data_IF_672718511921
#
_entry.id   IF_672718511921
#
_cell.length_a   1.000
_cell.length_b   1.000
_cell.length_c   1.000
_cell.angle_alpha   90.00
_cell.angle_beta   90.00
_cell.angle_gamma   90.00
#
_symmetry.space_group_name_H-M   'P 1'
#
loop_
_entity.id
_entity.type
_entity.pdbx_description
1 polymer ?
#
# COMPACT_ATOMS: atom_id res chain seq x y z
N UNK A 1 -11.38 10.25 13.53
CA UNK A 1 -10.98 11.03 14.80
C UNK A 1 -9.79 12.54 13.87
N UNK A 2 -10.04 13.30 14.62
CA UNK A 2 -9.30 14.17 14.16
C UNK A 2 -8.02 14.60 13.45
N UNK A 3 -7.33 13.67 14.48
CA UNK A 3 -5.55 13.15 13.75
C UNK A 3 -5.45 12.47 12.09
N UNK A 4 -6.22 12.06 12.05
CA UNK A 4 -6.56 11.46 10.02
C UNK A 4 -6.52 12.25 9.22
N UNK A 5 -7.26 13.33 9.66
CA UNK A 5 -7.59 14.58 8.56
C UNK A 5 -5.91 15.58 8.28
N UNK A 6 -5.16 15.41 9.63
CA UNK A 6 -3.83 16.30 9.35
C UNK A 6 -3.17 15.21 9.18
N UNK A 7 -3.00 14.47 9.25
CA UNK A 7 -2.26 12.95 8.99
C UNK A 7 -2.06 12.80 7.06
N UNK A 8 -3.11 12.63 6.84
CA UNK A 8 -3.54 12.98 5.63
C UNK A 8 -2.74 13.75 4.87
N UNK A 9 -3.16 14.85 5.04
CA UNK A 9 -2.99 16.45 4.45
C UNK A 9 -1.00 16.14 4.20
N UNK A 10 -0.38 15.90 5.39
CA UNK A 10 0.97 15.87 5.72
C UNK A 10 1.45 14.52 4.49
N UNK A 11 0.47 13.63 4.34
CA UNK A 11 0.65 12.02 3.72
C UNK A 11 0.47 12.32 2.03
N UNK A 12 -0.18 13.49 1.94
CA UNK A 12 -0.82 13.69 0.53
C UNK A 12 -1.56 13.22 0.31
N UNK A 13 -2.16 12.52 1.25
CA UNK A 13 -3.77 11.57 1.15
C UNK A 13 -4.89 12.57 0.45
N UNK A 14 -5.83 12.39 -0.02
CA UNK A 14 -6.92 12.90 -0.60
C UNK A 14 -8.52 12.31 -0.03
N UNK A 15 -9.16 12.59 0.35
CA UNK A 15 -10.52 11.99 0.74
C UNK A 15 -11.74 12.71 -0.26
N UNK A 16 -12.51 12.03 -0.67
CA UNK A 16 -13.58 12.40 -1.71
C UNK A 16 -14.65 12.98 -0.73
N UNK A 17 -14.65 12.04 0.86
CA UNK A 17 -15.70 12.54 1.36
C UNK A 17 -15.11 11.92 3.01
N UNK A 18 -15.45 13.24 4.06
CA UNK A 18 -14.83 13.09 5.36
C UNK A 18 -16.05 12.88 6.35
N UNK A 19 -17.01 12.01 6.71
CA UNK A 19 -17.95 11.38 7.76
C UNK A 19 -17.56 11.13 8.75
N UNK A 20 -18.31 12.35 9.99
CA UNK A 20 -18.07 11.46 11.68
C UNK A 20 -19.81 11.70 11.86
N UNK A 21 -19.67 10.49 12.02
CA UNK A 21 -20.85 10.11 12.78
C UNK A 21 -21.18 9.97 14.06
N UNK A 22 -20.37 10.74 15.23
CA UNK A 22 -21.20 10.89 16.48
C UNK A 22 -21.73 9.70 17.21
N UNK A 23 -22.41 10.40 17.66
CA UNK A 23 -23.20 9.38 18.95
C UNK A 23 -24.82 8.09 18.02
N UNK A 24 -24.50 8.26 16.60
CA UNK A 24 -24.80 7.09 15.75
C UNK A 24 -26.58 7.00 16.46
N UNK A 25 -27.10 8.20 16.48
CA UNK A 25 -28.34 7.84 17.05
C UNK A 25 -29.54 7.35 15.63
N UNK A 26 -28.95 7.64 14.47
CA UNK A 26 -30.04 7.87 13.20
C UNK A 26 -29.06 6.72 12.23
N UNK A 27 -28.25 7.72 11.91
CA UNK A 27 -27.28 6.96 10.96
C UNK A 27 -26.34 6.48 11.57
N UNK A 28 -25.57 5.00 11.12
CA UNK A 28 -25.02 4.06 11.28
C UNK A 28 -23.89 3.83 10.06
N UNK A 29 -22.49 3.02 10.34
CA UNK A 29 -21.61 2.76 9.57
C UNK A 29 -22.02 1.64 8.26
N UNK A 30 -23.43 1.29 8.12
CA UNK A 30 -23.87 -0.10 7.79
C UNK A 30 -24.45 1.15 6.82
N UNK A 31 -25.31 2.07 6.81
CA UNK A 31 -25.78 3.04 5.61
C UNK A 31 -25.00 3.67 5.19
N UNK A 32 -23.67 4.27 6.06
CA UNK A 32 -22.34 4.93 4.97
C UNK A 32 -21.99 3.76 3.89
N UNK A 33 -21.90 3.29 4.75
CA UNK A 33 -21.25 1.97 3.90
C UNK A 33 -22.01 1.54 2.69
N UNK A 34 -23.32 1.65 2.65
CA UNK A 34 -24.72 1.02 1.47
C UNK A 34 -24.25 2.54 0.32
N UNK A 35 -24.70 3.48 1.20
CA UNK A 35 -24.04 4.81 0.48
C UNK A 35 -23.45 5.43 -0.60
N UNK A 36 -21.92 5.13 -0.25
CA UNK A 36 -20.41 5.06 -0.45
C UNK A 36 -19.97 4.23 -1.57
N UNK A 37 -20.87 3.18 -1.36
CA UNK A 37 -20.72 1.92 -2.58
C UNK A 37 -21.41 2.83 -4.06
N UNK A 38 -22.04 3.53 -4.01
CA UNK A 38 -23.11 3.66 -5.12
C UNK A 38 -22.14 5.01 -5.35
N UNK A 39 -21.19 5.74 -4.67
CA UNK A 39 -20.90 7.04 -4.86
C UNK A 39 -19.60 7.20 -5.56
N UNK A 40 -19.94 7.37 -7.04
CA UNK A 40 -18.71 7.25 -8.43
C UNK A 40 -17.11 7.89 -7.58
N UNK A 41 -17.49 8.87 -7.05
CA UNK A 41 -16.01 9.40 -6.23
C UNK A 41 -15.25 8.95 -5.38
N UNK A 42 -16.28 7.62 -4.70
CA UNK A 42 -15.64 7.09 -3.75
C UNK A 42 -14.27 5.37 -4.57
N UNK A 43 -13.25 5.75 -4.45
CA UNK A 43 -12.80 4.10 -4.43
C UNK A 43 -12.24 3.58 -3.40
N UNK A 44 -12.50 3.64 -2.48
CA UNK A 44 -11.94 2.98 -0.93
C UNK A 44 -12.70 3.14 0.28
N UNK A 45 -13.27 2.87 0.48
CA UNK A 45 -13.96 2.98 1.87
C UNK A 45 -13.05 2.73 3.07
N UNK A 46 -13.18 3.43 4.21
CA UNK A 46 -12.15 3.93 5.21
C UNK A 46 -12.50 3.82 6.87
N UNK A 47 -13.02 2.89 7.54
CA UNK A 47 -13.70 2.72 9.05
C UNK A 47 -12.72 2.91 9.72
N UNK A 48 -12.78 4.14 10.89
CA UNK A 48 -12.51 4.31 11.92
C UNK A 48 -13.61 3.71 13.62
N UNK A 49 -13.33 2.71 13.76
CA UNK A 49 -14.28 1.73 14.92
C UNK A 49 -13.97 2.08 16.06
N UNK A 50 -14.45 2.70 17.21
CA UNK A 50 -14.76 3.06 18.60
C UNK A 50 -15.38 1.35 18.77
N UNK A 51 -16.68 1.14 17.96
CA UNK A 51 -17.71 0.29 18.56
C UNK A 51 -18.70 0.68 17.66
N UNK A 52 -19.50 -0.71 17.61
CA UNK A 52 -20.38 -1.06 16.46
C UNK A 52 -21.98 -1.51 17.29
N UNK A 53 -23.20 -0.72 17.41
CA UNK A 53 -24.28 -1.12 18.02
C UNK A 53 -24.82 -2.79 17.39
N UNK A 54 -24.55 -2.70 15.92
CA UNK A 54 -25.34 -3.63 15.05
C UNK A 54 -24.56 -4.10 14.08
N UNK A 55 -23.76 -4.99 14.51
CA UNK A 55 -22.41 -5.60 13.69
C UNK A 55 -22.93 -6.48 12.82
N UNK A 56 -23.59 -6.84 12.71
CA UNK A 56 -24.05 -7.78 11.67
C UNK A 56 -24.74 -7.40 10.46
N UNK A 57 -25.28 -6.25 10.98
CA UNK A 57 -25.67 -5.31 9.52
C UNK A 57 -24.86 -4.97 8.73
N UNK A 58 -23.32 -4.16 9.50
CA UNK A 58 -22.45 -4.39 8.64
C UNK A 58 -21.59 -4.91 8.36
N UNK A 59 -21.22 -6.42 8.75
CA UNK A 59 -20.91 -6.96 8.31
C UNK A 59 -21.60 -7.86 6.75
N UNK A 60 -23.01 -8.07 6.89
CA UNK A 60 -23.57 -8.46 5.69
C UNK A 60 -23.70 -7.68 4.92
N UNK A 61 -23.97 -6.28 4.91
CA UNK A 61 -23.40 -5.02 4.00
C UNK A 61 -22.31 -4.96 3.31
N UNK A 62 -21.23 -5.43 3.99
CA UNK A 62 -19.95 -5.43 3.77
C UNK A 62 -19.29 -6.91 2.53
N UNK A 63 -20.48 -7.93 3.00
CA UNK A 63 -20.57 -9.29 2.31
C UNK A 63 -21.28 -8.88 0.86
N UNK A 64 -22.24 -8.26 0.88
CA UNK A 64 -23.27 -7.71 -0.09
C UNK A 64 -22.22 -7.60 -1.02
N UNK A 65 -21.22 -6.04 -1.08
CA UNK A 65 -20.28 -5.36 -1.97
C UNK A 65 -19.12 -6.30 -2.02
N UNK A 66 -18.89 -7.48 -1.56
CA UNK A 66 -17.34 -8.10 -1.71
C UNK A 66 -17.26 -7.72 -3.22
N UNK A 67 -15.54 -7.38 -3.44
CA UNK A 67 -14.97 -7.43 -4.50
C UNK A 67 -15.64 -5.83 -5.20
N UNK A 68 -16.38 -5.18 -4.92
CA UNK A 68 -16.81 -3.74 -5.57
C UNK A 68 -16.34 -2.77 -5.30
N UNK A 69 -15.73 -2.49 -4.35
CA UNK A 69 -14.71 -1.48 -4.08
C UNK A 69 -14.32 -1.78 -2.47
N UNK A 70 -12.46 -1.64 -2.26
CA UNK A 70 -12.22 -2.20 -1.20
C UNK A 70 -12.66 -1.06 0.16
N UNK A 71 -13.13 -2.03 1.34
CA UNK A 71 -13.42 -1.36 2.92
C UNK A 71 -12.05 -2.10 3.76
N UNK A 72 -11.26 -1.29 4.47
CA UNK A 72 -10.44 -1.22 5.42
C UNK A 72 -11.16 -0.23 6.63
N UNK A 73 -10.83 -1.25 7.83
CA UNK A 73 -11.54 -0.98 8.91
C UNK A 73 -10.18 -0.96 10.11
N UNK A 74 -10.01 0.11 10.75
CA UNK A 74 -9.16 0.05 12.33
C UNK A 74 -10.57 0.36 13.37
N UNK A 75 -10.27 -1.12 14.16
CA UNK A 75 -10.83 -0.90 15.57
C UNK A 75 -10.15 -0.23 16.47
N UNK A 76 -10.36 0.64 16.69
CA UNK A 76 -9.63 1.52 17.93
C UNK A 76 -10.23 0.55 19.50
N UNK A 77 -9.61 0.91 20.77
CA UNK A 77 -10.43 0.44 22.12
C UNK A 77 -9.61 -1.41 22.13
N UNK A 78 -9.37 -1.67 21.47
CA UNK A 78 -9.39 -3.35 21.34
C UNK A 78 -8.38 -3.69 22.68
N UNK A 79 -7.84 -3.02 23.41
CA UNK A 79 -6.67 -3.29 24.41
C UNK A 79 -7.86 -3.43 26.00
N UNK A 80 -8.16 -4.11 26.78
CA UNK A 80 -8.93 -4.72 27.95
C UNK A 80 -9.13 -2.97 28.90
N UNK A 81 -8.14 -2.37 28.82
CA UNK A 81 -8.26 -1.09 29.64
C UNK A 81 -9.03 0.03 28.56
N UNK A 82 -8.63 -0.07 27.67
CA UNK A 82 -9.45 0.71 26.11
C UNK A 82 -10.85 0.20 26.08
N UNK A 83 -11.55 -1.22 26.75
CA UNK A 83 -12.82 -1.48 26.21
C UNK A 83 -13.28 -0.89 27.55
N UNK A 84 -13.02 -0.79 28.72
CA UNK A 84 -13.70 0.14 29.99
C UNK A 84 -13.78 1.45 29.85
N UNK A 85 -12.57 1.97 29.28
CA UNK A 85 -12.77 3.66 28.70
C UNK A 85 -14.01 3.97 27.54
N UNK A 86 -13.79 2.95 26.90
CA UNK A 86 -14.81 2.69 25.84
C UNK A 86 -16.28 2.60 26.22
N UNK A 87 -16.65 1.67 26.94
CA UNK A 87 -17.90 1.32 27.99
C UNK A 87 -18.11 2.81 28.16
N UNK A 88 -17.02 3.66 29.23
CA UNK A 88 -17.75 4.57 29.74
C UNK A 88 -17.72 6.28 28.91
N UNK A 89 -17.10 5.79 27.61
CA UNK A 89 -17.03 7.32 26.80
C UNK A 89 -18.22 6.84 25.55
N UNK A 90 -18.37 6.18 25.27
CA UNK A 90 -19.71 5.43 24.21
C UNK A 90 -20.67 4.47 24.29
N UNK A 91 -20.74 4.30 25.66
CA UNK A 91 -21.71 3.25 26.40
C UNK A 91 -21.66 1.70 25.93
N UNK A 92 -20.73 1.57 24.78
CA UNK A 92 -20.49 0.24 23.59
C UNK A 92 -19.95 -0.51 24.07
N UNK A 93 -20.20 -1.79 24.97
CA UNK A 93 -18.91 -3.00 25.24
C UNK A 93 -18.15 -2.93 24.02
N UNK A 94 -16.84 -2.85 24.54
CA UNK A 94 -15.83 -2.67 23.02
C UNK A 94 -15.50 -4.71 23.37
N UNK A 95 -16.28 -5.67 22.57
CA UNK A 95 -16.55 -6.64 21.80
C UNK A 95 -14.90 -7.06 21.74
N UNK A 96 -14.27 -8.57 22.03
CA UNK A 96 -13.10 -8.98 21.86
C UNK A 96 -12.40 -8.80 20.52
N UNK A 97 -11.53 -7.88 20.25
CA UNK A 97 -10.85 -7.90 18.84
C UNK A 97 -10.73 -8.81 18.23
N UNK A 98 -10.25 -10.22 18.89
CA UNK A 98 -10.27 -11.39 17.79
C UNK A 98 -11.81 -11.61 17.24
N UNK A 99 -13.06 -11.32 17.68
CA UNK A 99 -14.15 -11.57 17.11
C UNK A 99 -14.37 -10.61 15.93
N UNK A 100 -13.81 -9.23 16.78
CA UNK A 100 -13.83 -8.00 14.97
C UNK A 100 -13.40 -8.46 13.86
N UNK A 101 -12.27 -8.69 14.36
CA UNK A 101 -11.03 -9.30 12.98
C UNK A 101 -11.47 -10.32 12.43
N UNK A 102 -12.03 -11.50 13.12
CA UNK A 102 -12.27 -12.61 12.37
C UNK A 102 -13.75 -11.93 11.61
N UNK A 103 -14.70 -11.90 11.75
CA UNK A 103 -15.50 -10.70 11.14
C UNK A 103 -15.51 -9.92 10.03
N UNK A 104 -14.61 -9.32 10.38
CA UNK A 104 -14.35 -8.27 9.21
C UNK A 104 -13.75 -9.40 7.87
N UNK A 105 -12.95 -10.47 8.29
CA UNK A 105 -12.02 -11.32 7.77
C UNK A 105 -13.53 -11.96 7.07
N UNK A 106 -14.39 -12.88 7.19
CA UNK A 106 -15.11 -13.08 7.07
C UNK A 106 -16.20 -12.46 6.16
N UNK A 107 -16.38 -10.85 6.16
CA UNK A 107 -17.27 -9.90 5.14
C UNK A 107 -15.93 -9.71 4.32
N UNK A 108 -14.90 -9.71 4.01
CA UNK A 108 -13.77 -9.14 3.26
C UNK A 108 -13.39 -7.90 3.15
N UNK A 109 -13.66 -7.25 4.90
CA UNK A 109 -12.79 -6.12 5.25
C UNK A 109 -11.93 -6.12 5.76
N UNK A 110 -10.89 -5.50 5.34
CA UNK A 110 -9.10 -5.95 5.45
C UNK A 110 -8.94 -5.24 6.87
N UNK A 111 -8.72 -5.67 8.01
CA UNK A 111 -8.36 -5.41 9.61
C UNK A 111 -7.16 -4.68 9.72
N UNK A 112 -6.76 -2.93 9.47
CA UNK A 112 -5.74 -2.49 10.00
C UNK A 112 -5.42 -2.07 11.39
N UNK A 113 -4.25 -2.20 11.80
CA UNK A 113 -3.86 -1.99 13.29
C UNK A 113 -3.79 -0.35 14.14
N UNK A 114 -3.58 0.32 12.75
CA UNK A 114 -3.24 1.34 13.35
C UNK A 114 -3.07 2.67 11.82
N UNK A 115 -3.56 4.14 12.40
CA UNK A 115 -3.87 4.82 11.83
C UNK A 115 -2.76 5.41 10.52
N UNK A 116 -1.66 5.22 10.91
CA UNK A 116 -0.61 5.84 9.22
C UNK A 116 -0.86 4.20 8.68
N UNK A 117 -0.74 2.95 9.12
CA UNK A 117 -0.88 1.62 7.99
C UNK A 117 -2.08 2.17 7.52
N UNK A 118 -3.39 2.73 8.16
CA UNK A 118 -4.82 3.01 7.46
C UNK A 118 -4.52 3.57 6.36
N UNK A 119 -4.06 5.05 6.49
CA UNK A 119 -3.90 5.97 5.65
C UNK A 119 -2.93 5.35 4.20
N UNK A 120 -1.88 4.77 4.88
CA UNK A 120 -1.17 4.03 3.47
C UNK A 120 -1.68 2.96 2.98
N UNK A 121 -2.01 2.18 3.27
CA UNK A 121 -3.23 1.02 2.72
C UNK A 121 -4.82 2.12 1.66
N UNK A 122 -4.84 2.84 2.19
CA UNK A 122 -5.80 3.40 1.49
C UNK A 122 -5.36 4.27 0.25
N UNK A 123 -4.05 4.69 0.40
CA UNK A 123 -3.22 5.49 -0.29
C UNK A 123 -3.12 4.43 -1.76
N UNK A 124 -1.93 3.26 -1.23
CA UNK A 124 -2.13 2.50 -2.39
C UNK A 124 -3.18 2.00 -3.14
N UNK A 125 -4.19 1.30 -2.29
CA UNK A 125 -5.62 0.81 -3.21
C UNK A 125 -6.38 1.71 -4.11
N UNK A 126 -5.98 2.97 -3.56
CA UNK A 126 -6.60 4.01 -4.38
C UNK A 126 -6.06 4.55 -5.76
N UNK A 127 -4.86 3.80 -5.75
CA UNK A 127 -3.73 4.12 -7.03
C UNK A 127 -3.43 3.14 -7.70
N UNK A 128 -2.89 2.13 -7.00
CA UNK A 128 -2.51 1.00 -7.61
C UNK A 128 -3.48 -0.42 -8.06
N UNK A 129 -3.36 -1.01 -8.99
CA UNK A 129 -4.27 -2.42 -8.80
C UNK A 129 -4.11 -3.32 -8.39
N UNK A 130 -4.81 -4.32 -7.71
CA UNK A 130 -4.27 -5.43 -6.40
C UNK A 130 -3.60 -6.48 -7.08
N UNK A 131 -2.55 -7.11 -6.83
CA UNK A 131 -1.64 -8.07 -7.17
C UNK A 131 -2.04 -8.79 -7.40
N UNK A 132 -2.20 -9.59 -8.62
CA UNK A 132 -2.27 -10.86 -8.99
C UNK A 132 -1.94 -12.42 -8.73
N UNK A 133 -0.86 -12.20 -7.58
CA UNK A 133 -0.17 -13.34 -7.06
C UNK A 133 0.73 -12.88 -5.76
N UNK A 134 1.59 -13.62 -5.42
CA UNK A 134 2.39 -13.10 -3.54
C UNK A 134 3.80 -12.95 -4.80
N UNK A 135 4.25 -12.85 -5.94
CA UNK A 135 5.61 -12.39 -6.53
C UNK A 135 5.80 -11.40 -6.71
N UNK A 136 6.93 -10.98 -5.43
CA UNK A 136 7.54 -9.64 -5.97
C UNK A 136 8.98 -9.50 -6.44
N UNK A 137 8.96 -8.30 -7.13
CA UNK A 137 10.48 -7.79 -7.31
C UNK A 137 10.83 -6.75 -6.31
N UNK A 138 12.12 -6.52 -5.69
CA UNK A 138 12.33 -5.64 -5.08
C UNK A 138 13.64 -4.96 -5.81
N UNK A 139 13.47 -3.35 -6.63
CA UNK A 139 14.58 -3.37 -7.21
C UNK A 139 15.20 -2.13 -6.33
N UNK A 140 16.55 -1.81 -5.90
CA UNK A 140 16.86 -1.17 -4.84
C UNK A 140 18.17 0.01 -4.91
N UNK A 141 18.19 1.12 -5.43
CA UNK A 141 19.32 2.01 -4.94
C UNK A 141 20.67 1.57 -3.97
N UNK A 142 20.04 1.22 -3.21
CA UNK A 142 20.97 1.02 -1.56
C UNK A 142 20.50 -0.53 -1.35
N UNK A 143 21.58 -1.38 -0.97
CA UNK A 143 21.30 -2.39 -0.49
C UNK A 143 20.29 -2.75 0.72
N UNK A 144 20.39 -1.88 2.12
CA UNK A 144 19.71 -1.70 3.39
C UNK A 144 18.36 -1.35 3.03
N UNK A 145 17.52 -0.81 2.44
CA UNK A 145 16.56 -0.12 1.84
C UNK A 145 15.88 -1.81 0.95
N UNK A 146 16.53 -2.43 0.46
CA UNK A 146 16.17 -3.76 -0.24
C UNK A 146 16.25 -4.80 0.19
N UNK A 147 16.87 -4.78 1.57
CA UNK A 147 16.49 -5.85 2.87
C UNK A 147 15.91 -5.54 3.35
N UNK A 148 15.64 -4.29 4.05
CA UNK A 148 14.19 -3.82 5.13
C UNK A 148 13.09 -3.84 4.23
N UNK A 149 12.56 -4.50 3.13
CA UNK A 149 10.96 -4.10 2.48
C UNK A 149 11.41 -6.07 2.45
N UNK A 150 12.63 -6.43 1.86
CA UNK A 150 12.80 -8.19 1.88
C UNK A 150 11.70 -8.61 2.80
N UNK A 151 12.81 -8.35 4.44
CA UNK A 151 11.81 -8.83 5.49
C UNK A 151 10.58 -8.48 5.86
N UNK A 152 10.07 -7.09 5.60
CA UNK A 152 8.51 -6.71 5.51
C UNK A 152 7.49 -7.92 4.54
N UNK A 153 8.31 -8.27 3.64
CA UNK A 153 7.74 -9.08 2.68
C UNK A 153 7.51 -10.43 3.19
N UNK A 154 8.42 -11.00 3.20
CA UNK A 154 8.77 -12.66 3.71
C UNK A 154 7.69 -12.75 4.79
N UNK A 155 7.89 -11.82 5.88
CA UNK A 155 7.12 -12.11 7.05
C UNK A 155 5.64 -12.06 6.94
N UNK A 156 5.12 -11.87 5.85
CA UNK A 156 3.56 -11.62 5.54
C UNK A 156 3.27 -12.42 4.29
N UNK A 157 4.07 -13.11 3.59
CA UNK A 157 3.42 -14.59 2.90
C UNK A 157 3.62 -13.38 0.88
N UNK A 158 4.72 -12.87 1.25
CA UNK A 158 5.25 -12.65 -0.21
C UNK A 158 6.22 -12.96 -0.53
N UNK A 159 6.39 -13.65 -1.45
CA UNK A 159 7.45 -13.86 -2.67
C UNK A 159 8.39 -12.92 -3.08
N UNK A 160 9.93 -13.02 -2.62
CA UNK A 160 10.98 -12.82 -3.10
C UNK A 160 10.93 -13.48 -4.48
N UNK A 161 10.62 -13.10 -5.97
CA UNK A 161 11.01 -14.19 -7.20
C UNK A 161 11.83 -14.11 -7.72
N UNK A 162 12.07 -15.61 -8.20
CA UNK A 162 13.50 -15.75 -9.16
C UNK A 162 12.59 -14.75 -10.63
N UNK A 163 13.74 -13.59 -11.12
CA UNK A 163 13.15 -13.63 -12.72
C UNK A 163 13.17 -14.79 -13.34
N UNK A 164 12.50 -14.78 -14.46
CA UNK A 164 12.76 -15.12 -15.78
C UNK A 164 14.20 -15.25 -16.57
N UNK A 165 14.63 -15.95 -16.95
CA UNK A 165 16.01 -16.19 -17.89
C UNK A 165 16.05 -14.98 -18.79
N UNK A 166 15.24 -14.31 -19.31
CA UNK A 166 15.30 -13.40 -20.14
C UNK A 166 15.60 -12.15 -19.25
N UNK A 167 14.94 -11.87 -18.39
CA UNK A 167 14.93 -10.34 -17.47
C UNK A 167 16.17 -11.22 -16.72
N UNK A 168 16.51 -11.84 -15.91
CA UNK A 168 17.78 -11.97 -15.61
C UNK A 168 19.03 -11.75 -16.33
N UNK A 169 19.06 -12.07 -17.65
CA UNK A 169 20.30 -11.99 -18.76
C UNK A 169 19.91 -10.24 -19.32
N UNK A 170 18.84 -9.65 -19.04
CA UNK A 170 19.13 -7.78 -19.11
C UNK A 170 19.67 -7.33 -18.24
N UNK A 171 19.38 -7.86 -16.84
CA UNK A 171 19.85 -7.19 -15.54
C UNK A 171 21.28 -7.50 -15.36
N UNK A 172 21.72 -8.75 -16.06
CA UNK A 172 23.61 -8.88 -15.91
C UNK A 172 24.29 -8.34 -17.03
N UNK A 173 23.19 -7.72 -18.09
CA UNK A 173 24.05 -6.48 -19.27
C UNK A 173 23.90 -5.42 -18.58
N UNK A 174 23.08 -4.79 -17.65
CA UNK A 174 23.38 -3.58 -17.29
C UNK A 174 23.68 -3.50 -15.62
N UNK A 175 24.35 -4.37 -15.16
CA UNK A 175 24.56 -4.88 -14.08
C UNK A 175 26.09 -5.51 -14.24
N UNK A 176 26.59 -5.62 -15.14
CA UNK A 176 28.32 -6.44 -15.05
C UNK A 176 28.83 -7.04 -14.13
N UNK A 177 28.89 -8.89 -13.89
CA UNK A 177 29.00 -8.60 -12.22
C UNK A 177 30.57 -8.89 -12.06
N UNK A 178 31.17 -8.51 -11.19
CA UNK A 178 31.92 -9.52 -10.18
C UNK A 178 30.93 -10.66 -9.44
N UNK A 179 29.75 -10.16 -9.34
CA UNK A 179 28.95 -11.61 -8.68
C UNK A 179 27.44 -11.67 -9.32
N UNK A 180 26.57 -12.75 -9.59
CA UNK A 180 25.56 -12.71 -9.54
C UNK A 180 24.49 -11.61 -8.62
N UNK A 181 23.41 -10.94 -9.71
CA UNK A 181 22.43 -10.01 -9.09
C UNK A 181 21.48 -10.39 -9.99
N UNK A 182 20.70 -11.39 -8.93
CA UNK A 182 19.47 -11.52 -8.05
C UNK A 182 18.48 -10.74 -8.17
N UNK A 183 17.25 -11.09 -7.73
CA UNK A 183 16.06 -10.10 -6.78
C UNK A 183 16.37 -10.75 -5.53
N UNK A 184 16.99 -9.68 -4.41
CA UNK A 184 16.37 -8.14 -4.55
C UNK A 184 17.61 -7.59 -5.53
N UNK A 185 16.97 -6.99 -6.16
CA UNK A 185 18.07 -6.13 -7.58
C UNK A 185 19.02 -5.00 -6.88
N UNK A 186 19.83 -5.14 -7.00
CA UNK A 186 21.14 -3.78 -6.10
C UNK A 186 21.75 -3.16 -7.29
N UNK A 187 20.91 -2.04 -7.31
CA UNK A 187 21.03 -1.52 -8.19
C UNK A 187 22.05 -0.29 -8.38
N UNK A 188 22.80 -0.03 -6.93
CA UNK A 188 24.14 0.40 -6.63
C UNK A 188 25.18 1.03 -7.72
N UNK A 189 25.60 -0.18 -8.38
CA UNK A 189 26.71 0.09 -9.33
C UNK A 189 26.34 1.02 -10.34
N UNK A 190 24.71 1.41 -11.15
CA UNK A 190 24.22 1.44 -11.92
C UNK A 190 23.87 3.22 -11.43
N UNK A 191 24.35 4.01 -10.42
CA UNK A 191 23.65 5.00 -9.62
C UNK A 191 24.14 6.27 -10.60
N UNK A 192 25.18 5.72 -11.38
CA UNK A 192 25.52 7.15 -12.50
C UNK A 192 24.85 6.95 -14.01
N UNK A 193 24.21 5.36 -13.92
CA UNK A 193 23.60 5.74 -15.33
C UNK A 193 22.20 5.08 -15.28
N UNK A 194 21.08 6.36 -14.87
CA UNK A 194 19.77 6.58 -15.37
C UNK A 194 19.20 5.68 -16.48
N UNK A 195 19.89 5.34 -17.31
CA UNK A 195 19.40 4.93 -18.39
C UNK A 195 19.35 3.58 -18.23
N UNK A 196 21.08 2.63 -17.70
CA UNK A 196 20.97 0.98 -17.01
C UNK A 196 19.51 0.96 -16.38
N UNK A 197 19.48 1.77 -15.10
CA UNK A 197 18.45 1.44 -14.38
C UNK A 197 17.55 1.41 -14.39
N UNK A 198 16.56 2.30 -15.50
CA UNK A 198 15.40 2.50 -16.42
C UNK A 198 15.14 0.89 -17.66
N UNK A 199 16.60 0.52 -18.18
CA UNK A 199 16.36 -0.83 -18.64
C UNK A 199 16.20 -1.69 -17.57
N UNK A 200 16.70 -1.62 -16.62
CA UNK A 200 16.53 -2.96 -15.41
C UNK A 200 15.29 -2.79 -15.12
N UNK A 201 14.58 -1.29 -14.44
CA UNK A 201 13.11 -1.21 -14.53
C UNK A 201 12.43 -2.39 -15.11
N UNK A 202 12.57 -1.75 -16.37
CA UNK A 202 11.47 -1.86 -17.54
C UNK A 202 11.66 -3.38 -18.04
N UNK A 203 12.68 -4.08 -17.75
CA UNK A 203 13.17 -5.71 -17.91
C UNK A 203 12.08 -6.65 -16.39
N UNK A 204 11.70 -5.86 -15.41
CA UNK A 204 11.66 -6.07 -14.65
C UNK A 204 9.77 -6.24 -14.67
N UNK A 205 9.28 -4.88 -14.85
CA UNK A 205 8.09 -4.52 -14.86
C UNK A 205 7.33 -5.53 -16.20
N UNK A 206 8.20 -6.46 -16.90
CA UNK A 206 7.42 -7.16 -18.05
C UNK A 206 7.46 -8.80 -17.50
N UNK A 207 8.49 -9.16 -16.38
CA UNK A 207 8.60 -10.25 -15.59
C UNK A 207 7.31 -10.88 -15.57
N UNK A 208 7.22 -12.51 -16.13
CA UNK A 208 5.93 -12.91 -15.87
C UNK A 208 5.64 -13.30 -14.61
N UNK A 209 6.70 -13.47 -13.46
CA UNK A 209 6.77 -14.14 -12.23
C UNK A 209 6.64 -13.07 -11.37
N UNK A 210 6.84 -11.62 -12.18
CA UNK A 210 6.86 -10.49 -11.08
C UNK A 210 5.06 -9.88 -11.01
N UNK A 211 4.22 -10.14 -9.65
CA UNK A 211 3.51 -9.96 -9.49
C UNK A 211 2.98 -8.08 -9.20
N UNK A 212 3.88 -7.48 -8.21
CA UNK A 212 3.88 -6.77 -7.35
C UNK A 212 5.76 -6.09 -7.75
N UNK A 213 6.14 -4.93 -7.67
CA UNK A 213 7.47 -4.38 -7.80
C UNK A 213 7.25 -3.01 -6.34
N UNK A 214 8.27 -3.08 -5.31
CA UNK A 214 9.25 -2.33 -4.96
C UNK A 214 10.23 -1.34 -5.23
N UNK A 215 10.09 -0.10 -5.80
CA UNK A 215 11.32 0.41 -6.51
C UNK A 215 11.65 1.61 -5.05
N UNK A 216 12.89 1.36 -4.64
CA UNK A 216 13.55 1.78 -3.30
C UNK A 216 14.91 2.37 -3.98
N UNK A 217 14.71 3.88 -3.97
CA UNK A 217 16.16 4.67 -4.12
C UNK A 217 16.22 5.91 -3.06
N UNK A 218 17.03 6.08 -2.61
CA UNK A 218 17.17 6.65 -1.59
C UNK A 218 18.87 8.18 -2.18
N UNK A 219 18.41 9.28 -2.09
CA UNK A 219 19.06 10.06 -3.02
C UNK A 219 21.14 9.98 -2.54
N UNK A 220 21.79 10.35 -3.91
CA UNK A 220 22.64 10.51 -3.29
C UNK A 220 23.31 11.57 -4.94
N UNK A 221 24.07 12.38 -4.51
CA UNK A 221 24.55 13.00 -5.52
C UNK A 221 24.79 12.28 -7.00
N UNK A 222 25.61 11.44 -7.11
CA UNK A 222 25.76 10.50 -7.92
C UNK A 222 24.36 10.03 -8.98
N UNK A 223 23.10 10.14 -8.12
CA UNK A 223 21.65 9.43 -8.63
C UNK A 223 20.63 10.47 -8.84
N UNK A 224 21.21 11.96 -8.88
CA UNK A 224 20.51 12.90 -9.35
C UNK A 224 19.19 12.73 -10.38
N UNK A 225 19.89 12.36 -11.64
CA UNK A 225 18.83 12.24 -12.78
C UNK A 225 18.02 10.94 -12.77
N UNK A 226 17.88 10.45 -11.70
CA UNK A 226 17.64 8.93 -11.71
C UNK A 226 15.99 9.13 -12.03
N UNK A 227 15.35 10.19 -11.32
CA UNK A 227 13.59 9.82 -11.36
C UNK A 227 13.28 10.76 -12.66
N UNK A 228 14.22 11.72 -13.15
CA UNK A 228 13.76 11.82 -14.18
C UNK A 228 13.69 11.42 -15.39
N UNK A 229 15.05 9.89 -15.41
CA UNK A 229 15.39 9.80 -16.38
C UNK A 229 14.47 8.53 -16.34
N UNK A 230 13.64 7.83 -15.64
CA UNK A 230 12.44 7.03 -15.25
C UNK A 230 11.29 7.88 -15.32
N UNK A 231 10.89 8.40 -14.91
CA UNK A 231 10.03 9.49 -15.14
C UNK A 231 8.87 8.76 -16.49
N UNK A 232 9.38 9.06 -17.46
CA UNK A 232 8.30 9.04 -19.13
C UNK A 232 7.80 7.82 -19.32
N UNK A 233 8.62 6.56 -18.71
CA UNK A 233 8.39 5.36 -19.34
C UNK A 233 7.33 4.79 -18.08
N UNK A 234 7.84 5.03 -16.75
CA UNK A 234 6.73 5.12 -15.49
C UNK A 234 5.02 5.45 -15.93
N UNK A 235 4.83 6.63 -16.44
CA UNK A 235 3.74 7.06 -16.62
C UNK A 235 3.12 6.74 -17.75
N UNK A 236 3.70 6.16 -18.77
CA UNK A 236 3.44 5.37 -19.84
C UNK A 236 3.23 3.98 -19.39
N UNK A 237 3.97 3.36 -18.72
CA UNK A 237 3.59 1.78 -18.44
C UNK A 237 2.03 2.08 -17.34
N UNK A 238 1.12 2.76 -17.05
CA UNK A 238 0.28 3.04 -16.08
C UNK A 238 -0.11 2.16 -15.56
N UNK A 239 0.90 1.50 -14.65
CA UNK A 239 0.71 0.52 -13.62
C UNK A 239 0.34 -0.87 -13.82
N UNK A 240 0.79 -1.17 -14.87
CA UNK A 240 -0.17 -2.67 -15.14
C UNK A 240 -0.10 -4.00 -13.83
N UNK A 241 0.65 -3.68 -13.24
CA UNK A 241 0.68 -4.24 -11.63
C UNK A 241 1.26 -3.26 -11.05
N UNK A 242 0.88 -3.70 -9.60
CA UNK A 242 1.47 -2.13 -8.12
C UNK A 242 3.05 -1.92 -8.66
N UNK A 243 2.82 -1.03 -8.52
CA UNK A 243 4.50 -0.08 -8.47
C UNK A 243 4.16 0.55 -7.20
N UNK A 244 4.86 0.29 -5.93
CA UNK A 244 5.00 1.15 -5.04
C UNK A 244 6.30 1.63 -4.37
N UNK A 245 6.86 2.53 -4.56
CA UNK A 245 7.88 3.56 -4.36
C UNK A 245 8.59 3.86 -3.09
N UNK A 246 9.76 3.72 -2.64
CA UNK A 246 10.43 4.63 -1.78
C UNK A 246 11.80 5.40 -2.19
N UNK A 247 11.12 6.44 -2.89
CA UNK A 247 11.85 7.33 -3.41
C UNK A 247 11.98 8.62 -2.36
N UNK A 248 13.42 9.21 -1.73
CA UNK A 248 13.78 9.60 -0.87
C UNK A 248 14.71 10.22 -1.46
N UNK A 249 14.79 11.50 -1.04
CA UNK A 249 15.63 13.10 -1.42
C UNK A 249 15.09 13.80 -0.29
N UNK A 250 16.54 14.87 0.14
CA UNK A 250 16.07 16.39 0.73
C UNK A 250 15.10 16.87 -0.25
N UNK A 251 14.47 18.02 0.70
CA UNK A 251 13.56 18.55 0.28
C UNK A 251 13.86 19.75 -1.12
N UNK A 252 13.51 19.73 -2.00
CA UNK A 252 13.75 20.61 -3.37
C UNK A 252 14.03 19.00 -4.36
N UNK A 253 14.88 18.38 -4.49
CA UNK A 253 15.55 17.74 -5.48
C UNK A 253 14.51 16.88 -5.90
N UNK A 254 13.83 15.87 -5.68
CA UNK A 254 12.61 14.83 -6.51
C UNK A 254 11.24 15.09 -5.90
N UNK A 255 10.92 15.92 -5.28
CA UNK A 255 9.69 16.35 -4.83
C UNK A 255 8.89 17.25 -5.59
N UNK A 256 8.87 17.56 -7.17
CA UNK A 256 8.00 17.46 -8.13
C UNK A 256 7.75 16.45 -9.10
N UNK A 257 8.74 15.87 -9.25
CA UNK A 257 8.99 14.73 -10.24
C UNK A 257 8.58 13.55 -9.39
N UNK A 258 8.64 13.10 -8.19
CA UNK A 258 7.08 12.61 -7.34
C UNK A 258 5.88 13.02 -7.51
N UNK A 259 5.75 14.23 -6.93
CA UNK A 259 4.55 14.53 -6.57
C UNK A 259 3.75 14.15 -8.41
N UNK A 260 4.52 14.69 -9.60
CA UNK A 260 3.83 14.42 -10.74
C UNK A 260 3.42 12.93 -10.86
N UNK A 261 4.62 12.18 -10.15
CA UNK A 261 3.91 10.73 -10.93
C UNK A 261 2.83 10.12 -10.28
N UNK A 262 3.09 10.46 -8.66
CA UNK A 262 1.75 10.30 -8.02
C UNK A 262 0.50 10.97 -8.71
N UNK A 263 0.67 12.13 -9.11
CA UNK A 263 -0.79 12.67 -9.60
C UNK A 263 -1.35 11.47 -10.96
N UNK A 264 -0.63 11.49 -11.76
CA UNK A 264 -0.79 10.41 -12.61
C UNK A 264 -0.84 9.44 -12.55
N UNK A 265 -0.86 8.79 -11.08
CA UNK A 265 -1.26 7.16 -10.83
C UNK A 265 -0.18 6.41 -11.14
N UNK A 266 0.98 6.97 -11.66
CA UNK A 266 2.01 5.69 -12.26
C UNK A 266 2.69 4.87 -11.34
N UNK A 267 2.68 5.74 -9.83
CA UNK A 267 3.39 5.22 -8.72
C UNK A 267 2.75 5.83 -7.68
N UNK A 268 2.93 4.79 -6.18
CA UNK A 268 2.58 5.72 -5.24
C UNK A 268 3.65 6.04 -4.19
N UNK A 269 3.80 6.30 -3.54
CA UNK A 269 5.43 6.79 -3.03
C UNK A 269 5.12 6.54 -1.52
N UNK A 270 6.48 5.98 -0.98
CA UNK A 270 5.90 5.76 0.78
C UNK A 270 7.21 6.68 1.46
N UNK A 271 7.16 6.99 2.66
CA UNK A 271 8.29 8.16 3.41
C UNK A 271 9.59 6.68 3.79
N UNK A 272 9.66 5.50 3.80
CA UNK A 272 10.07 4.73 4.25
C UNK A 272 10.01 2.95 3.51
N UNK A 273 11.17 2.21 3.27
CA UNK A 273 11.23 0.96 2.64
C UNK A 273 10.08 -0.03 3.35
N UNK A 274 10.00 -0.19 4.91
CA UNK A 274 9.25 -0.79 5.57
C UNK A 274 7.91 -0.80 5.46
N UNK A 275 7.56 0.58 4.74
CA UNK A 275 5.92 1.03 5.17
C UNK A 275 5.41 0.97 3.16
N UNK A 276 6.47 0.71 2.23
CA UNK A 276 6.57 0.80 1.11
C UNK A 276 5.88 -0.97 0.74
N UNK A 277 6.69 -1.45 1.55
CA UNK A 277 6.43 -3.32 1.56
C UNK A 277 5.34 -3.44 2.49
N UNK A 278 4.80 -2.82 3.19
CA UNK A 278 3.41 -3.30 3.93
C UNK A 278 2.31 -2.59 3.36
N UNK A 279 2.38 -1.73 2.43
CA UNK A 279 1.56 -1.23 1.93
C UNK A 279 1.28 -2.87 0.40
N UNK A 280 2.09 -3.18 0.12
CA UNK A 280 2.80 -4.02 -0.88
C UNK A 280 1.46 -5.18 -0.41
N UNK A 281 1.71 -5.48 0.92
CA UNK A 281 1.60 -6.54 1.86
C UNK A 281 0.17 -6.44 1.85
N UNK A 282 -0.59 -5.30 2.30
CA UNK A 282 -2.11 -4.94 2.67
C UNK A 282 -2.85 -4.57 1.08
N UNK A 283 -2.15 -4.61 0.18
CA UNK A 283 -3.16 -5.06 -0.78
C UNK A 283 -3.03 -6.82 -1.39
N UNK A 284 -2.06 -7.27 -0.85
CA UNK A 284 -2.21 -9.06 -1.28
C UNK A 284 -2.88 -9.85 -0.15
N UNK A 285 -2.99 -9.00 1.15
CA UNK A 285 -3.84 -9.57 2.36
C UNK A 285 -5.52 -9.08 2.01
N UNK A 286 -5.50 -8.32 1.16
CA UNK A 286 -7.30 -7.57 0.55
C UNK A 286 -7.28 -8.70 -0.59
N UNK A 287 -6.45 -9.10 -1.19
CA UNK A 287 -6.40 -10.00 -2.41
C UNK A 287 -7.22 -11.08 -2.00
N UNK A 288 -6.11 -12.08 -1.07
CA UNK A 288 -6.91 -13.42 -0.26
C UNK A 288 -7.75 -13.02 0.46
N UNK A 289 -8.18 -11.85 0.90
CA UNK A 289 -9.66 -11.60 1.63
C UNK A 289 -11.09 -11.75 0.71
N UNK A 290 -10.75 -11.30 -0.74
CA UNK A 290 -11.58 -11.13 -1.78
C UNK A 290 -12.10 -12.87 -2.40
N UNK A 291 -10.69 -13.53 -2.03
CA UNK A 291 -10.84 -15.09 -2.95
C UNK A 291 -11.24 -16.26 -1.91
N UNK A 292 -11.19 -15.99 -0.29
CA UNK A 292 -11.48 -16.72 0.58
C UNK A 292 -12.99 -16.75 0.59
#
# INVERSE_FOLDING_TARGET
SHLLGFMAMRMGVGFSKIIGLGNRVNVDFTQMVDYLMGDPDTKVIILYLEGIDEPRNLIETAKKYRSQKPIIAYKTGSAVVGDQASLSHTGSMAGRHEVYTGAFSQAGILNIDNTETLLDTAKAMAACPIPDGPGIAVLSGQAGPGMAACDVCEANDLMIVNFSEQTQQKINEYLPPLALRTNPVDMGPAWYDSSATGRIIRAVMDDENVNGILLLIMFASANIDVVKGISNFIMNWRQKKPLITCISAPPGIWDDEIRRLEESGAMVNFPTPERAARAMVNLWKYKKLQTA
#
